data_IF_048862519214
#
_entry.id   IF_048862519214
#
_cell.length_a   1.000
_cell.length_b   1.000
_cell.length_c   1.000
_cell.angle_alpha   90.00
_cell.angle_beta   90.00
_cell.angle_gamma   90.00
#
_symmetry.space_group_name_H-M   'P 1'
#
loop_
_entity.id
_entity.type
_entity.pdbx_description
1 polymer ?
#
# COMPACT_ATOMS: atom_id res chain seq x y z
N UNK A 1 2.35 -19.08 -25.75
CA UNK A 1 2.60 -18.02 -25.20
C UNK A 1 1.22 -17.23 -25.00
N UNK A 2 1.47 -16.51 -24.08
CA UNK A 2 -0.41 -16.82 -23.13
C UNK A 2 -0.02 -15.20 -23.06
N UNK A 3 -1.01 -14.03 -23.74
CA UNK A 3 -1.58 -12.83 -23.37
C UNK A 3 -1.09 -11.91 -22.36
N UNK A 4 -0.71 -12.35 -20.83
CA UNK A 4 -0.60 -11.68 -19.95
C UNK A 4 0.37 -10.43 -19.75
N UNK A 5 1.47 -11.01 -20.90
CA UNK A 5 2.59 -9.16 -21.10
C UNK A 5 2.04 -8.11 -21.45
N UNK A 6 0.72 -8.03 -22.37
CA UNK A 6 0.62 -6.54 -22.94
C UNK A 6 -0.19 -5.78 -22.11
N UNK A 7 -0.58 -6.67 -20.62
CA UNK A 7 -1.48 -5.33 -20.08
C UNK A 7 -0.63 -4.25 -18.99
N UNK A 8 0.50 -5.68 -18.42
CA UNK A 8 1.97 -4.89 -17.41
C UNK A 8 2.60 -4.04 -18.21
N UNK A 9 3.40 -3.69 -19.33
CA UNK A 9 3.91 -3.47 -20.01
C UNK A 9 3.12 -1.86 -20.39
N UNK A 10 1.53 -2.09 -20.88
CA UNK A 10 0.80 -1.02 -20.69
C UNK A 10 0.68 0.45 -19.30
N UNK A 11 0.58 -0.43 -18.62
CA UNK A 11 0.29 0.22 -16.84
C UNK A 11 2.17 0.58 -16.49
N UNK A 12 2.75 -0.22 -17.11
CA UNK A 12 4.24 0.67 -17.09
C UNK A 12 4.48 2.01 -18.06
N UNK A 13 3.78 1.86 -19.40
CA UNK A 13 3.92 2.91 -19.83
C UNK A 13 3.01 3.93 -19.76
N UNK A 14 1.95 3.57 -19.33
CA UNK A 14 0.97 4.95 -18.40
C UNK A 14 1.61 5.71 -17.05
N UNK A 15 2.46 4.42 -16.36
CA UNK A 15 3.17 5.31 -15.36
C UNK A 15 3.76 5.76 -15.51
N UNK A 16 5.05 5.40 -16.47
CA UNK A 16 6.05 6.12 -16.88
C UNK A 16 6.11 7.73 -17.56
N UNK A 17 4.22 7.83 -18.59
CA UNK A 17 4.42 9.10 -18.85
C UNK A 17 3.61 10.23 -17.71
N UNK A 18 2.67 9.71 -16.48
CA UNK A 18 2.67 10.53 -15.30
C UNK A 18 3.97 10.92 -14.67
N UNK A 19 4.81 9.95 -14.71
CA UNK A 19 5.92 10.56 -13.97
C UNK A 19 6.93 11.54 -14.17
N UNK A 20 6.73 11.19 -15.79
CA UNK A 20 7.47 12.37 -16.78
C UNK A 20 6.43 13.82 -16.40
N UNK A 21 5.19 13.92 -16.27
CA UNK A 21 4.02 15.25 -16.44
C UNK A 21 4.50 15.78 -14.90
N UNK A 22 4.23 14.84 -14.11
CA UNK A 22 4.69 15.47 -12.67
C UNK A 22 6.00 15.79 -12.40
N UNK A 23 6.96 15.37 -12.89
CA UNK A 23 8.34 16.27 -12.97
C UNK A 23 8.33 17.40 -13.69
N UNK A 24 7.20 18.08 -14.72
CA UNK A 24 7.26 19.18 -15.17
C UNK A 24 6.81 20.25 -14.84
N UNK A 25 6.19 19.88 -13.28
CA UNK A 25 5.50 20.70 -12.23
C UNK A 25 6.16 21.28 -11.52
N UNK A 26 5.98 22.86 -11.23
CA UNK A 26 6.94 23.95 -10.99
C UNK A 26 7.05 23.36 -9.37
N UNK A 27 8.01 23.86 -8.46
CA UNK A 27 8.36 23.45 -7.14
C UNK A 27 7.82 24.71 -6.75
N UNK A 28 6.62 24.36 -5.55
CA UNK A 28 5.83 26.14 -5.08
C UNK A 28 6.90 26.49 -3.82
N UNK A 29 6.97 28.08 -3.77
CA UNK A 29 7.91 28.62 -2.41
C UNK A 29 6.73 28.69 -0.88
N UNK A 30 7.11 28.42 0.16
CA UNK A 30 6.52 28.51 1.34
C UNK A 30 5.32 29.71 1.37
N UNK A 31 5.72 30.72 0.26
CA UNK A 31 4.93 32.31 0.70
C UNK A 31 3.82 31.48 -0.30
N UNK A 32 3.82 30.25 -1.39
CA UNK A 32 3.11 30.03 -2.03
C UNK A 32 2.19 29.18 -1.72
N UNK A 33 2.31 28.47 -0.46
CA UNK A 33 1.93 27.56 -0.14
C UNK A 33 0.94 28.61 0.93
N UNK A 34 1.13 29.85 1.75
CA UNK A 34 0.32 30.30 2.31
C UNK A 34 -1.14 30.77 2.17
N UNK A 35 -0.74 31.32 0.52
CA UNK A 35 -1.22 31.67 -0.15
C UNK A 35 -2.52 31.18 -1.22
N UNK A 36 -2.06 29.79 -1.16
CA UNK A 36 -2.75 28.95 -1.91
C UNK A 36 -3.56 28.00 -0.32
N UNK A 37 -3.30 27.36 0.54
CA UNK A 37 -3.90 27.63 1.46
C UNK A 37 -4.96 28.32 1.94
N UNK A 38 -4.79 29.89 1.94
CA UNK A 38 -5.62 30.90 2.42
C UNK A 38 -6.84 30.58 1.69
N UNK A 39 -6.46 30.88 -0.19
CA UNK A 39 -7.58 30.11 -1.31
C UNK A 39 -8.31 29.04 -1.10
N UNK A 40 -7.60 28.09 -0.77
CA UNK A 40 -8.26 26.70 -0.17
C UNK A 40 -9.66 26.51 0.50
N UNK A 41 -8.85 27.20 1.84
CA UNK A 41 -10.74 27.33 2.90
C UNK A 41 -11.20 28.63 2.12
N UNK A 42 -11.50 29.48 1.03
CA UNK A 42 -12.59 29.99 0.32
C UNK A 42 -13.03 29.62 -0.05
N UNK A 43 -12.89 28.04 -0.35
CA UNK A 43 -13.37 27.20 -1.93
C UNK A 43 -13.06 26.85 -2.95
N UNK A 44 -11.69 27.46 -3.27
CA UNK A 44 -11.15 27.74 -4.48
C UNK A 44 -9.92 26.62 -4.59
N UNK A 45 -11.00 25.63 -5.67
CA UNK A 45 -10.72 24.58 -6.70
C UNK A 45 -9.55 24.51 -7.56
N UNK A 46 -9.00 25.73 -7.55
CA UNK A 46 -7.85 25.71 -8.67
C UNK A 46 -6.23 25.97 -7.77
N UNK A 47 -6.81 26.16 -6.42
CA UNK A 47 -5.73 26.54 -5.67
C UNK A 47 -5.72 25.19 -5.15
N UNK A 48 -6.30 24.66 -4.73
CA UNK A 48 -6.26 23.05 -4.29
C UNK A 48 -5.35 22.14 -5.16
N UNK A 49 -5.76 22.47 -6.48
CA UNK A 49 -4.87 21.62 -7.86
C UNK A 49 -3.56 22.07 -7.73
N UNK A 50 -3.51 23.57 -7.85
CA UNK A 50 -2.33 23.76 -7.57
C UNK A 50 -1.17 23.10 -6.68
N UNK A 51 -1.98 23.31 -5.34
CA UNK A 51 -1.19 22.78 -4.57
C UNK A 51 -0.91 21.37 -4.14
N UNK A 52 -1.83 20.57 -4.73
CA UNK A 52 -1.74 19.29 -5.11
C UNK A 52 -0.67 18.68 -6.23
N UNK A 53 -0.96 19.51 -7.07
CA UNK A 53 0.04 19.38 -8.34
C UNK A 53 1.64 19.19 -7.66
N UNK A 54 1.61 20.43 -7.18
CA UNK A 54 2.85 20.82 -6.91
C UNK A 54 3.75 19.76 -6.04
N UNK A 55 3.38 18.95 -5.41
CA UNK A 55 3.28 17.89 -4.40
C UNK A 55 3.13 16.46 -4.52
N UNK A 56 2.30 16.24 -6.01
CA UNK A 56 2.49 14.71 -6.85
C UNK A 56 4.01 14.30 -6.51
N UNK A 57 5.34 14.29 -6.95
CA UNK A 57 6.65 14.04 -6.91
C UNK A 57 6.95 13.23 -5.19
N UNK A 58 6.47 14.31 -4.37
CA UNK A 58 6.64 13.68 -2.96
C UNK A 58 5.62 12.11 -2.41
N UNK A 59 4.38 12.25 -3.17
CA UNK A 59 3.67 11.42 -2.61
C UNK A 59 4.71 9.81 -3.40
N UNK A 60 5.08 9.89 -4.68
CA UNK A 60 5.56 8.95 -5.33
C UNK A 60 6.79 8.56 -4.60
N UNK A 61 7.37 9.65 -3.89
CA UNK A 61 8.26 9.20 -2.69
C UNK A 61 7.87 8.36 -1.89
N UNK A 62 6.81 8.57 -1.01
CA UNK A 62 6.43 8.09 0.03
C UNK A 62 5.81 6.93 -0.63
N UNK A 63 4.93 6.71 -1.55
CA UNK A 63 4.21 5.30 -1.89
C UNK A 63 5.39 4.25 -2.29
N UNK A 64 6.69 4.70 -3.08
CA UNK A 64 7.44 3.44 -3.17
C UNK A 64 8.03 2.68 -1.72
N UNK A 65 8.04 3.51 -0.82
CA UNK A 65 8.29 2.97 0.68
C UNK A 65 7.08 1.41 0.61
N UNK A 66 6.43 1.41 0.25
CA UNK A 66 5.46 0.28 0.39
C UNK A 66 4.93 -0.71 -0.60
N UNK A 67 5.90 -0.62 -1.79
CA UNK A 67 6.00 -1.30 -3.08
C UNK A 67 5.78 -2.89 -2.53
N UNK A 68 5.57 -4.04 -3.62
CA UNK A 68 5.50 -5.17 -3.20
C UNK A 68 4.57 -5.96 -2.02
N UNK A 69 3.99 -4.79 -1.43
CA UNK A 69 2.84 -5.47 -0.23
C UNK A 69 1.35 -5.80 -1.20
N UNK A 70 1.24 -6.15 -2.24
CA UNK A 70 0.34 -6.60 -2.55
C UNK A 70 -0.47 -5.84 -3.78
N UNK A 71 -0.05 -4.29 -4.26
CA UNK A 71 -0.93 -3.71 -4.49
C UNK A 71 0.22 -3.10 -5.86
N UNK A 72 0.42 -2.34 -6.91
CA UNK A 72 0.88 -2.14 -7.60
C UNK A 72 1.26 -0.39 -7.27
N UNK A 73 2.97 -0.13 -7.93
CA UNK A 73 2.97 1.31 -7.62
C UNK A 73 1.81 2.34 -8.12
N UNK A 74 1.72 2.31 -9.26
CA UNK A 74 0.31 3.04 -9.70
C UNK A 74 -0.59 3.25 -8.60
N UNK A 75 -1.51 1.97 -7.96
CA UNK A 75 -2.49 2.01 -7.05
C UNK A 75 -1.95 3.12 -6.10
N UNK A 76 -0.61 2.45 -5.54
CA UNK A 76 -0.23 3.08 -3.77
C UNK A 76 -0.30 4.26 -4.35
N UNK A 77 0.53 4.79 -5.57
CA UNK A 77 0.28 6.46 -5.90
C UNK A 77 -1.14 7.19 -5.88
N UNK A 78 -2.23 6.49 -6.54
CA UNK A 78 -3.25 7.15 -6.44
C UNK A 78 -4.04 7.11 -4.98
N UNK A 79 -3.78 5.82 -4.30
CA UNK A 79 -4.55 6.05 -2.92
C UNK A 79 -3.08 6.85 -2.22
N UNK A 80 -2.51 7.43 -2.16
CA UNK A 80 -1.66 8.23 -2.03
C UNK A 80 -1.87 9.48 -1.62
N UNK A 81 -2.61 10.13 -3.32
CA UNK A 81 -2.74 11.20 -4.14
C UNK A 81 -4.48 11.56 -3.52
N UNK A 82 -4.68 10.91 -3.10
CA UNK A 82 -6.39 10.70 -2.42
C UNK A 82 -6.12 11.47 -1.01
N UNK A 83 -5.27 10.54 -0.60
CA UNK A 83 -4.67 11.28 1.09
C UNK A 83 -3.72 12.62 1.38
N UNK A 84 -3.31 12.98 -0.27
CA UNK A 84 -2.74 14.54 -0.32
C UNK A 84 -3.60 15.26 -0.47
N UNK A 85 -4.98 15.25 -1.25
CA UNK A 85 -6.18 15.99 -1.49
C UNK A 85 -6.69 15.96 0.05
N UNK A 86 -7.16 15.32 0.90
CA UNK A 86 -7.95 15.21 1.80
C UNK A 86 -6.59 16.14 2.87
N UNK A 87 -5.42 15.89 2.57
CA UNK A 87 -4.37 16.83 3.70
C UNK A 87 -4.75 18.31 3.36
N UNK A 88 -4.64 18.93 1.64
CA UNK A 88 -4.61 20.29 1.36
C UNK A 88 -6.42 20.00 1.85
N UNK A 89 -7.51 19.67 1.68
CA UNK A 89 -8.32 20.52 1.98
C UNK A 89 -8.70 20.66 3.64
N UNK A 90 -7.53 20.05 4.69
CA UNK A 90 -7.62 20.37 5.89
C UNK A 90 -6.62 21.10 6.84
N UNK A 91 -5.80 21.73 5.73
CA UNK A 91 -5.00 22.08 5.95
C UNK A 91 -4.62 23.43 6.59
N UNK A 92 -4.01 24.02 7.61
CA UNK A 92 -4.01 25.36 8.32
C UNK A 92 -2.73 25.64 8.46
N UNK A 93 -2.73 27.33 7.82
CA UNK A 93 -1.38 27.25 7.36
C UNK A 93 -0.78 28.12 9.08
N UNK A 94 -1.91 28.94 9.12
CA UNK A 94 -1.77 29.54 10.68
C UNK A 94 -0.57 28.57 12.25
N UNK A 95 -0.49 27.64 11.63
CA UNK A 95 0.11 27.11 12.91
C UNK A 95 1.37 26.61 12.55
N UNK A 96 2.02 27.57 11.55
CA UNK A 96 3.98 27.58 11.10
C UNK A 96 4.21 26.49 10.85
N UNK A 97 3.64 25.17 10.23
CA UNK A 97 4.29 24.19 9.40
C UNK A 97 4.45 23.82 8.19
N UNK A 98 5.61 23.35 7.71
CA UNK A 98 5.02 23.23 6.42
C UNK A 98 4.14 22.28 5.92
N UNK A 99 3.56 22.59 4.66
CA UNK A 99 2.51 21.57 4.39
C UNK A 99 2.64 20.19 4.07
N UNK A 100 3.80 19.30 3.45
CA UNK A 100 4.10 18.35 3.44
C UNK A 100 4.75 17.71 4.81
N UNK A 101 4.87 18.68 5.90
CA UNK A 101 5.24 17.79 7.07
C UNK A 101 3.31 17.22 8.18
N UNK A 102 2.65 18.06 6.99
CA UNK A 102 1.32 17.75 7.43
C UNK A 102 0.50 16.92 6.59
N UNK A 103 1.03 16.63 5.33
CA UNK A 103 0.18 15.59 4.35
C UNK A 103 0.98 14.61 4.51
N UNK A 104 2.01 14.25 5.09
CA UNK A 104 2.74 12.86 5.18
C UNK A 104 1.98 11.80 5.77
N UNK A 105 1.31 12.83 7.12
CA UNK A 105 0.22 11.44 8.04
C UNK A 105 -0.74 10.98 6.79
N UNK A 106 -1.12 12.03 6.12
CA UNK A 106 -2.82 11.27 5.36
C UNK A 106 -2.54 10.83 4.12
N UNK A 107 -0.95 10.92 3.26
CA UNK A 107 -0.97 10.15 2.67
C UNK A 107 -0.62 8.64 3.06
N UNK A 108 0.06 8.57 3.75
CA UNK A 108 0.55 7.05 4.67
C UNK A 108 -0.79 6.19 5.26
N UNK A 109 -1.65 6.93 5.79
CA UNK A 109 -2.76 6.79 6.40
C UNK A 109 -3.53 6.19 4.91
N UNK A 110 -3.89 7.13 3.76
CA UNK A 110 -4.52 6.13 3.26
C UNK A 110 -3.87 5.03 1.84
N UNK A 111 -2.31 5.34 1.93
CA UNK A 111 -1.77 3.72 0.90
C UNK A 111 -1.91 2.69 2.70
N UNK A 112 -1.47 2.95 3.35
CA UNK A 112 -2.01 1.69 4.61
C UNK A 112 -3.45 1.33 4.45
N UNK A 113 -4.22 2.10 4.30
CA UNK A 113 -5.91 1.96 4.32
C UNK A 113 -6.30 0.87 3.28
N UNK A 114 -5.53 1.77 2.30
CA UNK A 114 -5.83 0.92 0.42
C UNK A 114 -4.81 -0.29 0.53
N UNK A 115 -3.80 -0.73 1.04
CA UNK A 115 -3.34 -1.96 1.52
C UNK A 115 -4.35 -2.94 2.08
N UNK A 116 -4.73 -2.24 3.54
CA UNK A 116 -5.24 -3.65 4.23
C UNK A 116 -6.36 -3.94 3.53
N UNK A 117 -7.00 -3.33 2.74
CA UNK A 117 -8.99 -3.32 2.20
C UNK A 117 -8.85 -4.20 0.83
N UNK A 118 -7.15 -3.79 0.06
CA UNK A 118 -6.85 -4.47 -1.39
C UNK A 118 -6.23 -5.40 -1.52
N UNK A 119 -5.20 -5.36 -0.58
CA UNK A 119 -4.35 -5.87 -1.39
C UNK A 119 -4.03 -7.76 -1.05
N UNK A 120 -5.18 -8.16 -0.59
CA UNK A 120 -5.62 -9.39 -0.49
C UNK A 120 -7.00 -9.92 -1.32
N UNK A 121 -7.06 -11.00 -2.36
CA UNK A 121 -8.31 -11.45 -2.89
C UNK A 121 -9.33 -11.56 -1.91
N UNK A 122 -9.07 -12.38 -0.93
CA UNK A 122 -10.15 -12.31 0.58
C UNK A 122 -9.90 -11.18 1.66
N UNK A 123 -10.83 -10.11 1.47
CA UNK A 123 -10.45 -9.16 2.42
C UNK A 123 -10.57 -9.57 3.88
N UNK A 124 -9.77 -8.76 4.93
CA UNK A 124 -9.57 -9.09 5.77
C UNK A 124 -9.80 -7.87 6.75
N UNK A 125 -10.56 -7.80 7.91
CA UNK A 125 -10.79 -6.92 8.68
C UNK A 125 -9.34 -6.34 9.27
N UNK A 126 -9.43 -4.81 9.43
CA UNK A 126 -8.46 -4.44 10.17
C UNK A 126 -7.44 -4.85 11.72
N UNK A 127 -8.41 -5.29 12.21
CA UNK A 127 -7.58 -6.14 13.23
C UNK A 127 -6.76 -7.04 13.20
N UNK A 128 -7.40 -7.70 12.29
CA UNK A 128 -6.81 -8.81 11.97
C UNK A 128 -5.37 -8.28 11.18
N UNK A 129 -5.50 -7.81 10.25
CA UNK A 129 -4.46 -6.74 9.63
C UNK A 129 -3.52 -6.47 10.34
N UNK A 130 -3.70 -5.62 11.53
CA UNK A 130 -2.70 -5.31 12.47
C UNK A 130 -1.71 -5.88 13.26
N UNK A 131 -3.35 -7.38 13.95
CA UNK A 131 -2.21 -8.51 14.00
C UNK A 131 -1.03 -9.30 13.62
N UNK A 132 -1.84 -9.53 11.82
CA UNK A 132 -1.03 -9.80 11.09
C UNK A 132 0.68 -9.26 11.21
N UNK A 133 0.40 -7.76 10.99
CA UNK A 133 1.94 -6.61 10.99
C UNK A 133 2.94 -7.04 12.35
N UNK A 134 2.02 -6.76 13.23
CA UNK A 134 2.97 -7.45 14.67
C UNK A 134 3.20 -7.98 14.68
N UNK A 135 2.37 -9.41 14.38
CA UNK A 135 3.65 -11.01 14.65
C UNK A 135 4.56 -10.80 13.74
N UNK A 136 4.60 -10.57 12.49
CA UNK A 136 5.25 -10.57 11.38
C UNK A 136 6.60 -9.62 11.89
N UNK A 137 6.52 -8.28 12.24
CA UNK A 137 7.66 -7.47 12.89
C UNK A 137 8.12 -8.28 14.15
N UNK A 138 7.58 -8.54 15.57
CA UNK A 138 8.33 -9.68 16.21
C UNK A 138 8.57 -10.86 15.79
N UNK A 139 8.26 -11.45 14.97
CA UNK A 139 8.80 -12.64 14.39
C UNK A 139 10.43 -12.03 13.60
N UNK A 140 10.42 -11.38 12.67
CA UNK A 140 11.60 -11.05 12.15
C UNK A 140 12.94 -10.28 13.09
N UNK A 141 11.79 -9.60 14.40
CA UNK A 141 12.70 -9.14 15.64
C UNK A 141 13.54 -10.34 16.78
N UNK A 142 12.84 -11.41 16.67
CA UNK A 142 12.87 -12.23 17.23
C UNK A 142 14.05 -13.38 16.75
N UNK A 143 13.71 -13.60 15.33
CA UNK A 143 14.44 -14.41 14.52
C UNK A 143 15.71 -13.83 14.64
N UNK A 144 15.83 -12.60 14.07
CA UNK A 144 17.46 -11.91 14.36
C UNK A 144 18.10 -12.07 15.75
N UNK A 145 17.15 -11.99 16.75
CA UNK A 145 17.95 -12.29 18.43
C UNK A 145 18.16 -13.43 18.34
N UNK A 146 17.53 -14.62 18.01
CA UNK A 146 17.42 -16.04 18.07
C UNK A 146 18.43 -17.10 17.01
N UNK A 147 18.58 -16.25 15.86
CA UNK A 147 19.11 -16.95 15.43
C UNK A 147 18.49 -17.87 14.30
N UNK A 148 16.95 -18.06 14.39
CA UNK A 148 16.40 -19.46 14.67
C UNK A 148 14.96 -18.66 14.51
N UNK A 149 14.04 -19.47 13.89
CA UNK A 149 12.46 -19.43 14.16
C UNK A 149 11.82 -19.60 15.47
N UNK A 150 11.56 -18.33 15.63
CA UNK A 150 10.43 -18.55 16.98
C UNK A 150 9.50 -19.25 17.21
N UNK A 151 9.52 -19.87 18.18
CA UNK A 151 7.91 -20.44 18.40
C UNK A 151 6.83 -19.52 18.63
N UNK A 152 5.42 -20.01 18.53
CA UNK A 152 4.05 -19.02 18.29
C UNK A 152 3.92 -19.16 20.31
N UNK A 153 4.57 -19.88 21.12
CA UNK A 153 4.63 -19.43 22.15
C UNK A 153 6.11 -18.24 22.43
N UNK A 154 6.65 -17.79 22.38
CA UNK A 154 7.77 -17.30 22.21
C UNK A 154 6.73 -15.54 21.51
N UNK A 155 6.35 -15.66 20.52
CA UNK A 155 5.90 -14.54 20.29
C UNK A 155 4.77 -14.37 20.80
N UNK A 156 3.74 -15.15 21.68
CA UNK A 156 2.83 -15.03 22.39
C UNK A 156 2.95 -14.06 23.58
N UNK A 157 4.09 -14.60 24.20
CA UNK A 157 5.01 -13.79 25.45
C UNK A 157 5.01 -12.01 25.23
N UNK A 158 5.63 -12.49 23.77
CA UNK A 158 6.26 -10.94 23.35
C UNK A 158 5.15 -10.22 23.20
N UNK A 159 4.50 -10.68 22.97
CA UNK A 159 3.38 -9.86 22.18
C UNK A 159 1.69 -9.53 23.19
N UNK A 160 2.13 -10.09 24.23
CA UNK A 160 1.02 -10.54 25.14
C UNK A 160 -0.12 -10.82 24.46
N UNK A 161 0.02 -11.80 24.05
CA UNK A 161 -0.91 -12.22 23.29
C UNK A 161 -1.45 -13.85 23.02
N UNK A 162 -2.43 -14.51 23.15
CA UNK A 162 -2.42 -15.67 23.71
C UNK A 162 -2.30 -16.79 22.48
N UNK A 163 -1.70 -17.52 22.63
CA UNK A 163 -1.13 -19.06 21.61
C UNK A 163 -2.26 -19.26 20.95
N UNK A 164 -3.69 -19.64 20.75
CA UNK A 164 -4.61 -19.63 19.59
C UNK A 164 -4.29 -18.30 19.28
N UNK A 165 -4.71 -17.22 19.31
CA UNK A 165 -4.75 -16.37 18.81
C UNK A 165 -3.10 -15.91 17.80
N UNK A 166 -1.61 -16.25 17.84
CA UNK A 166 -0.97 -16.30 17.13
C UNK A 166 -1.07 -17.11 16.44
N UNK A 167 -1.49 -18.90 16.53
CA UNK A 167 -1.66 -19.89 15.99
C UNK A 167 -2.58 -19.26 14.76
N UNK A 168 -4.13 -19.01 15.35
CA UNK A 168 -4.94 -18.34 14.09
C UNK A 168 -4.63 -17.21 13.27
N UNK A 169 -3.79 -16.54 13.79
CA UNK A 169 -3.67 -15.27 12.65
C UNK A 169 -2.13 -15.88 12.01
N UNK A 170 -1.59 -16.68 12.17
CA UNK A 170 -0.44 -17.35 11.39
C UNK A 170 -1.29 -17.94 10.61
N UNK A 171 -2.07 -19.08 10.24
CA UNK A 171 -2.63 -19.86 9.95
C UNK A 171 -3.68 -19.07 8.53
N UNK A 172 -4.28 -17.72 8.98
CA UNK A 172 -4.75 -16.76 7.67
C UNK A 172 -4.00 -16.09 7.11
N UNK A 173 -2.45 -15.86 7.57
CA UNK A 173 -1.41 -15.46 6.92
C UNK A 173 -1.25 -15.86 5.72
N UNK A 174 -1.58 -16.95 4.95
CA UNK A 174 -1.20 -17.40 3.65
C UNK A 174 -1.48 -16.56 2.46
N UNK A 175 -1.04 -17.05 1.30
CA UNK A 175 -1.24 -16.36 0.33
C UNK A 175 -1.87 -16.92 -0.44
N UNK A 176 -2.59 -17.10 -1.32
CA UNK A 176 -3.87 -17.22 -2.21
C UNK A 176 -2.71 -18.07 -3.50
N UNK A 177 -3.49 -19.26 -3.77
CA UNK A 177 -2.87 -19.93 -5.09
C UNK A 177 -3.42 -19.91 -6.15
N UNK A 178 -2.46 -19.55 -7.26
CA UNK A 178 -3.22 -19.73 -8.72
C UNK A 178 -3.62 -20.51 -9.19
N UNK A 179 -5.39 -21.30 -9.18
CA UNK A 179 -5.58 -22.70 -9.89
C UNK A 179 -4.92 -22.90 -11.22
N UNK A 180 -4.84 -21.87 -12.15
CA UNK A 180 -4.48 -21.58 -13.84
C UNK A 180 -2.73 -21.70 -13.70
N UNK A 181 -2.40 -21.52 -12.61
CA UNK A 181 -0.68 -21.59 -12.86
C UNK A 181 0.51 -22.58 -12.92
N UNK A 182 0.95 -23.00 -13.85
CA UNK A 182 1.66 -23.97 -14.06
C UNK A 182 2.85 -24.16 -12.94
N UNK A 183 2.80 -25.58 -12.37
CA UNK A 183 4.05 -25.87 -11.85
C UNK A 183 4.71 -25.69 -12.23
N UNK A 184 5.48 -25.65 -13.27
CA UNK A 184 6.93 -25.18 -13.57
C UNK A 184 7.26 -24.41 -14.83
N UNK A 185 7.91 -23.11 -15.44
CA UNK A 185 7.95 -22.93 -16.47
C UNK A 185 8.50 -23.83 -17.47
N UNK A 186 7.36 -24.03 -18.47
CA UNK A 186 6.92 -24.74 -19.89
C UNK A 186 6.66 -26.01 -19.44
N UNK A 187 5.55 -25.80 -18.79
CA UNK A 187 4.97 -27.15 -18.28
C UNK A 187 3.68 -26.47 -18.42
N UNK A 188 2.42 -27.46 -19.40
CA UNK A 188 0.92 -27.36 -19.18
C UNK A 188 0.37 -27.79 -17.95
N UNK A 189 1.18 -28.61 -17.03
CA UNK A 189 0.28 -29.10 -16.03
C UNK A 189 -0.13 -27.52 -14.88
N UNK A 190 -1.28 -28.07 -14.53
CA UNK A 190 -1.55 -26.67 -13.61
C UNK A 190 -2.38 -27.56 -12.01
N UNK A 191 -2.82 -26.54 -11.42
CA UNK A 191 -3.55 -27.51 -10.23
C UNK A 191 -5.02 -27.65 -10.17
N UNK A 192 -5.77 -26.92 -11.49
CA UNK A 192 -7.03 -27.56 -12.12
C UNK A 192 -6.76 -28.59 -12.78
N UNK A 193 -5.67 -29.52 -13.22
CA UNK A 193 -6.08 -30.41 -14.18
C UNK A 193 -5.54 -31.63 -13.20
N UNK A 194 -5.09 -31.66 -11.71
CA UNK A 194 -4.76 -32.51 -10.54
C UNK A 194 -6.00 -32.70 -9.62
N UNK A 195 -6.74 -31.28 -9.54
CA UNK A 195 -7.74 -31.60 -8.50
C UNK A 195 -8.79 -32.43 -9.23
N UNK A 196 -9.49 -33.35 -7.94
CA UNK A 196 -10.49 -33.92 -8.47
C UNK A 196 -11.95 -33.76 -8.11
N UNK A 197 -12.91 -33.74 -9.13
CA UNK A 197 -14.06 -32.72 -8.85
C UNK A 197 -14.69 -34.11 -7.56
N UNK A 198 -15.10 -33.81 -7.18
CA UNK A 198 -16.11 -34.41 -6.34
C UNK A 198 -17.20 -34.34 -6.19
N UNK A 199 -18.05 -33.08 -6.92
CA UNK A 199 -19.46 -32.94 -7.49
C UNK A 199 -19.76 -33.64 -8.93
N UNK A 200 -18.57 -34.83 -10.00
CA UNK A 200 -19.04 -35.12 -10.62
C UNK A 200 -18.97 -36.83 -10.36
N UNK A 201 -19.87 -37.21 -10.69
CA UNK A 201 -19.63 -38.98 -10.06
C UNK A 201 -18.46 -39.50 -11.11
#
# INVERSE_FOLDING_TARGET
MAKSSGISTRESESLDRYLHEIGKEKLITPDDEVRLAKEIQKGSQRALEDLTKANLRFVVSVAKQYQNQGLSLGDLINEGNLGLIKAAKRFDETRGFKFISYAVWWIRQSILQALAEQSRIVRLPLNRVGALNKIGKELSKLEQEYERIPSAHELAESLEMTVGEVADTLKISGRHLSMDAPFAQGEDNRLLDVLENEEIP
#
